data_IF_581755532570
#
_entry.id   IF_581755532570
#
_cell.length_a   1.000
_cell.length_b   1.000
_cell.length_c   1.000
_cell.angle_alpha   90.00
_cell.angle_beta   90.00
_cell.angle_gamma   90.00
#
_symmetry.space_group_name_H-M   'P 1'
#
loop_
_entity.id
_entity.type
_entity.pdbx_description
1 polymer ?
#
# COMPACT_ATOMS: atom_id res chain seq x y z
N UNK A 1 -18.95 -20.62 71.80
CA UNK A 1 -18.61 -21.41 70.95
C UNK A 1 -19.14 -21.63 69.64
N UNK A 2 -20.53 -22.12 69.41
CA UNK A 2 -21.20 -22.77 68.28
C UNK A 2 -21.57 -21.10 67.75
N UNK A 3 -22.22 -20.18 68.77
CA UNK A 3 -22.66 -18.87 68.57
C UNK A 3 -21.36 -17.93 67.44
N UNK A 4 -19.91 -18.10 68.27
CA UNK A 4 -19.37 -17.70 67.47
C UNK A 4 -18.65 -17.81 66.37
N UNK A 5 -18.70 -19.16 66.01
CA UNK A 5 -17.97 -20.03 64.74
C UNK A 5 -19.38 -19.73 63.46
N UNK A 6 -20.71 -19.57 64.24
CA UNK A 6 -22.14 -18.67 62.92
C UNK A 6 -21.79 -17.47 63.04
N UNK A 7 -21.36 -16.50 63.55
CA UNK A 7 -20.80 -14.90 63.44
C UNK A 7 -19.80 -15.24 62.67
N UNK A 8 -18.94 -15.56 62.28
CA UNK A 8 -17.67 -16.16 61.73
C UNK A 8 -18.26 -16.31 60.31
N UNK A 9 -18.88 -17.93 60.19
CA UNK A 9 -19.68 -18.18 59.22
C UNK A 9 -20.02 -17.53 58.04
N UNK A 10 -20.95 -16.56 58.83
CA UNK A 10 -21.94 -15.26 58.18
C UNK A 10 -21.11 -14.47 57.12
N UNK A 11 -19.77 -14.13 58.17
CA UNK A 11 -18.78 -13.21 57.22
C UNK A 11 -18.36 -13.83 56.36
N UNK A 12 -17.98 -15.24 56.52
CA UNK A 12 -17.20 -15.82 55.31
C UNK A 12 -17.62 -15.57 54.30
N UNK A 13 -18.94 -16.31 54.67
CA UNK A 13 -20.07 -16.39 53.38
C UNK A 13 -20.15 -15.05 52.32
N UNK A 14 -20.72 -13.81 53.10
CA UNK A 14 -20.24 -12.59 52.81
C UNK A 14 -19.52 -12.54 51.63
N UNK A 15 -17.92 -12.43 52.39
CA UNK A 15 -17.10 -12.55 51.54
C UNK A 15 -16.74 -13.37 50.37
N UNK A 16 -16.91 -14.46 50.85
CA UNK A 16 -16.69 -15.51 49.38
C UNK A 16 -18.07 -15.07 47.90
N UNK A 17 -19.11 -14.89 49.02
CA UNK A 17 -20.41 -14.64 47.38
C UNK A 17 -19.82 -13.10 46.93
N UNK A 18 -19.02 -12.06 47.68
CA UNK A 18 -18.66 -10.77 46.95
C UNK A 18 -17.19 -11.20 46.20
N UNK A 19 -16.24 -12.33 46.48
CA UNK A 19 -15.26 -12.39 45.39
C UNK A 19 -15.92 -13.49 44.50
N UNK A 20 -16.96 -14.35 44.34
CA UNK A 20 -17.75 -14.89 43.54
C UNK A 20 -18.18 -13.81 42.25
N UNK A 21 -19.02 -12.74 42.67
CA UNK A 21 -19.44 -11.60 42.13
C UNK A 21 -18.62 -11.06 41.60
N UNK A 22 -17.44 -10.45 42.33
CA UNK A 22 -16.54 -9.80 41.37
C UNK A 22 -15.36 -10.73 40.28
N UNK A 23 -14.84 -11.76 40.50
CA UNK A 23 -14.38 -12.73 39.74
C UNK A 23 -14.91 -12.87 38.48
N UNK A 24 -16.80 -12.79 38.41
CA UNK A 24 -17.88 -13.19 37.21
C UNK A 24 -17.68 -11.95 36.82
N UNK A 25 -17.70 -10.37 37.20
CA UNK A 25 -17.40 -9.07 36.68
C UNK A 25 -16.28 -9.07 35.82
N UNK A 26 -15.18 -9.74 36.42
CA UNK A 26 -13.88 -9.76 35.91
C UNK A 26 -13.73 -10.53 34.74
N UNK A 27 -14.34 -11.35 34.30
CA UNK A 27 -14.46 -12.69 33.69
C UNK A 27 -15.21 -12.35 32.31
N UNK A 28 -16.08 -11.52 32.60
CA UNK A 28 -17.11 -10.84 31.38
C UNK A 28 -16.55 -9.91 30.87
N UNK A 29 -15.46 -8.64 31.43
CA UNK A 29 -14.54 -7.95 31.02
C UNK A 29 -13.19 -8.45 30.05
N UNK A 30 -13.06 -9.77 30.45
CA UNK A 30 -11.72 -10.58 30.23
C UNK A 30 -12.53 -11.32 28.79
N UNK A 31 -13.86 -11.56 28.42
CA UNK A 31 -14.27 -11.71 27.27
C UNK A 31 -14.77 -10.84 26.58
N UNK A 32 -14.99 -9.66 27.03
CA UNK A 32 -15.41 -8.55 25.94
C UNK A 32 -13.84 -8.07 25.20
N UNK A 33 -12.89 -7.73 26.82
CA UNK A 33 -11.19 -8.16 25.31
C UNK A 33 -11.00 -8.85 24.78
N UNK A 34 -11.21 -9.68 24.82
CA UNK A 34 -10.84 -11.08 23.74
C UNK A 34 -11.74 -10.73 22.86
N UNK A 35 -12.45 -10.04 22.65
CA UNK A 35 -13.50 -10.31 21.40
C UNK A 35 -12.66 -9.13 20.90
N UNK A 36 -12.73 -8.10 21.84
CA UNK A 36 -12.30 -6.58 21.02
C UNK A 36 -10.55 -7.06 20.28
N UNK A 37 -9.65 -7.98 21.39
CA UNK A 37 -8.60 -7.84 20.19
C UNK A 37 -8.56 -9.28 19.18
N UNK A 38 -9.74 -9.69 19.18
CA UNK A 38 -10.10 -10.65 17.98
C UNK A 38 -10.39 -9.96 16.48
N UNK A 39 -11.09 -9.06 17.35
CA UNK A 39 -11.52 -8.20 15.95
C UNK A 39 -10.44 -6.99 15.51
N UNK A 40 -9.62 -6.67 16.72
CA UNK A 40 -8.24 -5.68 15.77
C UNK A 40 -7.15 -7.12 14.80
N UNK A 41 -7.07 -8.32 15.43
CA UNK A 41 -6.48 -9.10 14.79
C UNK A 41 -7.23 -9.42 13.13
N UNK A 42 -8.46 -9.51 13.31
CA UNK A 42 -8.68 -9.57 12.19
C UNK A 42 -9.07 -8.62 11.10
N UNK A 43 -9.03 -7.65 11.73
CA UNK A 43 -8.75 -6.35 11.13
C UNK A 43 -6.82 -5.68 10.35
N UNK A 44 -6.41 -6.58 11.67
CA UNK A 44 -4.66 -6.27 10.92
C UNK A 44 -4.16 -7.00 10.08
N UNK A 45 -5.09 -8.58 9.92
CA UNK A 45 -4.44 -9.38 8.88
C UNK A 45 -5.19 -8.97 7.99
N UNK A 46 -6.11 -8.50 7.29
CA UNK A 46 -6.50 -8.08 6.38
C UNK A 46 -5.86 -6.53 5.49
N UNK A 47 -5.55 -6.13 6.28
CA UNK A 47 -4.84 -4.88 6.11
C UNK A 47 -2.98 -5.37 5.60
N UNK A 48 -2.66 -6.32 6.19
CA UNK A 48 -1.32 -7.09 6.18
C UNK A 48 -1.40 -7.74 4.81
N UNK A 49 -2.99 -8.69 4.40
CA UNK A 49 -3.24 -8.84 3.25
C UNK A 49 -3.21 -8.27 2.05
N UNK A 50 -3.42 -6.93 2.20
CA UNK A 50 -3.59 -5.51 1.16
C UNK A 50 -2.29 -4.90 0.75
N UNK A 51 -1.30 -5.34 2.10
CA UNK A 51 0.07 -4.20 1.76
C UNK A 51 0.48 -5.89 1.20
N UNK A 52 0.51 -6.82 1.12
CA UNK A 52 1.26 -7.96 -0.03
C UNK A 52 0.59 -7.81 -1.17
N UNK A 53 -0.50 -7.79 -1.82
CA UNK A 53 -1.41 -7.47 -2.67
C UNK A 53 -0.61 -6.20 -3.46
N UNK A 54 -0.40 -5.02 -2.57
CA UNK A 54 0.23 -3.67 -2.79
C UNK A 54 1.41 -3.91 -3.27
N UNK A 55 2.36 -4.59 -2.81
CA UNK A 55 3.41 -5.39 -3.00
C UNK A 55 3.86 -6.16 -3.99
N UNK A 56 3.04 -6.44 -4.36
CA UNK A 56 3.04 -7.41 -5.45
C UNK A 56 2.47 -6.76 -6.96
N UNK A 57 1.52 -5.63 -6.66
CA UNK A 57 1.32 -4.85 -7.96
C UNK A 57 2.75 -3.77 -8.16
N UNK A 58 3.25 -3.00 -7.12
CA UNK A 58 4.66 -2.21 -6.75
C UNK A 58 5.55 -2.90 -7.66
N UNK A 59 5.76 -4.03 -7.31
CA UNK A 59 6.92 -5.06 -8.17
C UNK A 59 6.36 -5.53 -9.19
N UNK A 60 5.53 -5.63 -10.09
CA UNK A 60 5.15 -5.70 -10.99
C UNK A 60 5.13 -4.40 -12.08
N UNK A 61 4.52 -3.32 -11.40
CA UNK A 61 4.48 -2.39 -12.24
C UNK A 61 6.52 -1.84 -12.39
N UNK A 62 7.02 -2.06 -11.10
CA UNK A 62 8.47 -2.10 -11.41
C UNK A 62 9.36 -2.30 -12.22
N UNK A 63 8.44 -3.61 -12.52
CA UNK A 63 9.16 -4.84 -13.67
C UNK A 63 8.65 -4.13 -15.07
N UNK A 64 7.69 -3.54 -15.39
CA UNK A 64 7.29 -2.52 -16.65
C UNK A 64 8.18 -1.67 -16.79
N UNK A 65 7.99 -0.96 -15.96
CA UNK A 65 8.70 0.35 -15.86
C UNK A 65 10.45 -0.28 -16.08
N UNK A 66 10.81 -0.78 -15.81
CA UNK A 66 12.23 -1.13 -16.48
C UNK A 66 12.05 -1.78 -17.92
N UNK A 67 11.18 -2.52 -17.86
CA UNK A 67 11.54 -2.86 -19.70
C UNK A 67 10.98 -1.87 -20.31
N UNK A 68 10.07 -0.80 -20.02
CA UNK A 68 9.73 0.36 -20.22
C UNK A 68 11.10 1.20 -20.70
N UNK A 69 11.89 1.28 -19.71
CA UNK A 69 13.04 2.48 -19.28
C UNK A 69 14.16 1.59 -20.56
N UNK A 70 14.51 0.59 -20.92
CA UNK A 70 15.13 -0.39 -22.05
C UNK A 70 14.28 -0.03 -23.42
N UNK A 71 13.09 -0.18 -23.99
CA UNK A 71 12.50 0.13 -24.71
C UNK A 71 12.54 2.02 -24.98
N UNK A 72 12.42 2.77 -24.25
CA UNK A 72 12.89 4.36 -24.00
C UNK A 72 13.80 4.74 -24.30
N UNK A 73 15.24 4.20 -23.94
CA UNK A 73 16.20 4.13 -24.48
C UNK A 73 16.81 3.76 -25.66
N UNK A 74 16.27 2.36 -26.73
CA UNK A 74 15.86 2.39 -27.72
C UNK A 74 15.41 3.20 -28.67
N UNK A 75 14.37 4.19 -28.13
CA UNK A 75 13.35 4.88 -28.86
C UNK A 75 14.93 6.42 -29.17
N UNK A 76 14.92 6.63 -27.88
CA UNK A 76 15.98 7.54 -28.08
C UNK A 76 17.20 7.74 -29.28
N UNK A 77 17.68 6.40 -28.93
CA UNK A 77 19.16 6.21 -29.51
C UNK A 77 18.60 5.88 -31.29
N UNK A 78 17.29 5.25 -31.47
CA UNK A 78 16.56 5.84 -32.86
C UNK A 78 16.22 7.37 -33.41
N UNK A 79 15.50 7.91 -32.11
CA UNK A 79 15.82 9.49 -32.54
C UNK A 79 17.04 10.18 -32.69
N UNK A 80 18.04 9.89 -32.02
CA UNK A 80 19.00 10.38 -32.15
C UNK A 80 20.11 10.25 -33.69
N UNK A 81 20.16 9.06 -33.87
CA UNK A 81 20.74 8.28 -35.50
C UNK A 81 20.12 8.66 -36.11
N UNK A 82 18.45 9.25 -36.27
CA UNK A 82 17.74 9.65 -37.86
C UNK A 82 18.11 11.20 -37.58
N UNK A 83 18.27 11.66 -36.15
CA UNK A 83 18.19 13.16 -36.71
C UNK A 83 19.51 13.54 -36.77
N UNK A 84 21.12 12.97 -36.53
CA UNK A 84 22.03 12.87 -36.78
C UNK A 84 22.03 12.74 -38.68
N UNK A 85 21.35 11.64 -39.31
CA UNK A 85 20.89 11.53 -40.60
C UNK A 85 20.42 12.63 -41.36
N UNK A 86 19.52 13.66 -40.31
CA UNK A 86 18.98 14.60 -40.84
C UNK A 86 19.73 15.50 -40.85
N UNK A 87 20.85 15.87 -40.08
CA UNK A 87 21.62 16.91 -40.09
C UNK A 87 22.89 16.79 -41.10
N UNK A 88 23.37 15.79 -40.88
CA UNK A 88 24.33 15.43 -41.97
C UNK A 88 23.53 16.02 -43.46
N UNK A 89 22.76 15.10 -43.71
CA UNK A 89 21.98 15.35 -45.31
C UNK A 89 21.84 17.18 -45.17
N UNK A 90 21.59 18.04 -44.40
CA UNK A 90 21.75 19.06 -44.22
C UNK A 90 22.24 19.62 -44.33
N UNK A 91 23.11 19.51 -44.07
CA UNK A 91 24.70 20.50 -44.07
C UNK A 91 25.40 19.79 -45.35
N UNK A 92 25.69 18.73 -45.75
CA UNK A 92 26.16 17.92 -46.45
C UNK A 92 25.55 18.79 -47.99
N UNK A 93 24.38 19.25 -47.98
CA UNK A 93 23.42 20.05 -48.91
C UNK A 93 23.93 21.54 -49.08
N UNK A 94 24.11 22.50 -47.53
CA UNK A 94 24.27 23.26 -46.86
C UNK A 94 25.64 24.10 -47.42
N UNK A 95 26.52 22.86 -47.84
CA UNK A 95 28.07 23.03 -48.39
C UNK A 95 28.21 23.17 -50.04
N UNK A 96 27.02 22.32 -50.26
CA UNK A 96 26.77 22.26 -51.88
C UNK A 96 26.10 23.89 -52.04
N UNK A 97 24.95 24.05 -51.41
CA UNK A 97 24.24 25.20 -51.82
C UNK A 97 25.30 26.75 -51.31
N UNK A 98 26.37 26.64 -50.15
CA UNK A 98 27.38 27.94 -50.14
C UNK A 98 28.19 28.03 -51.64
N UNK A 99 28.72 26.34 -52.26
CA UNK A 99 29.12 26.69 -53.23
C UNK A 99 28.02 27.45 -54.22
N UNK A 100 26.77 27.37 -54.46
CA UNK A 100 25.78 27.48 -55.34
C UNK A 100 25.49 29.09 -54.98
N UNK A 101 25.75 29.05 -53.62
CA UNK A 101 25.17 31.14 -53.35
C UNK A 101 26.45 31.94 -54.10
N UNK A 102 27.29 31.33 -54.07
CA UNK A 102 27.81 32.57 -55.23
C UNK A 102 27.40 32.83 -56.91
N UNK A 103 25.94 32.12 -57.25
CA UNK A 103 24.98 32.87 -57.81
C UNK A 103 23.90 33.51 -57.54
N UNK A 104 23.38 34.61 -58.31
CA UNK A 104 22.86 35.64 -57.73
C UNK A 104 20.97 34.40 -57.02
N UNK A 105 20.73 35.24 -55.87
CA UNK A 105 19.28 34.80 -55.44
C UNK A 105 18.08 35.06 -56.68
N UNK A 106 17.26 33.98 -56.88
CA UNK A 106 16.42 34.20 -57.37
C UNK A 106 15.17 35.56 -57.03
N UNK A 107 14.97 36.04 -56.10
CA UNK A 107 14.84 37.25 -55.52
C UNK A 107 15.04 38.52 -55.85
N UNK A 108 16.49 38.22 -56.11
CA UNK A 108 17.04 39.13 -56.08
C UNK A 108 16.89 39.61 -57.56
N UNK A 109 17.08 38.59 -58.11
CA UNK A 109 16.96 39.19 -59.63
C UNK A 109 15.35 39.41 -60.16
N UNK A 110 14.39 38.46 -59.43
CA UNK A 110 12.95 39.67 -59.80
C UNK A 110 12.80 40.87 -59.38
N UNK A 111 13.36 41.42 -58.03
CA UNK A 111 13.68 42.52 -57.62
C UNK A 111 14.37 43.60 -59.08
N UNK A 112 15.47 43.13 -59.30
CA UNK A 112 16.19 43.84 -60.29
C UNK A 112 15.04 43.71 -62.13
N UNK A 113 14.76 42.93 -62.60
CA UNK A 113 13.80 42.88 -63.49
C UNK A 113 12.76 43.68 -63.19
N UNK A 114 12.18 43.52 -61.82
CA UNK A 114 11.22 44.71 -61.87
C UNK A 114 11.29 46.39 -61.97
N UNK A 115 12.72 46.44 -60.99
CA UNK A 115 13.17 47.86 -61.31
C UNK A 115 13.82 48.27 -62.74
N UNK A 116 14.50 47.29 -63.40
CA UNK A 116 14.37 47.36 -64.80
C UNK A 116 12.87 47.94 -65.69
N UNK A 117 11.81 47.17 -65.41
CA UNK A 117 10.85 47.33 -66.46
C UNK A 117 10.36 48.83 -66.17
N UNK A 118 10.54 49.00 -64.17
CA UNK A 118 10.16 50.61 -63.64
C UNK A 118 11.04 52.02 -64.64
N UNK A 119 11.94 51.17 -64.96
CA UNK A 119 12.74 51.93 -65.44
C UNK A 119 12.79 52.30 -67.06
N UNK A 120 12.20 51.46 -67.99
CA UNK A 120 12.18 51.15 -68.98
C UNK A 120 10.85 52.42 -69.22
N UNK A 121 9.90 51.87 -68.20
CA UNK A 121 8.62 52.81 -68.38
C UNK A 121 8.41 54.28 -68.00
N UNK A 122 9.33 54.83 -67.17
CA UNK A 122 9.97 55.81 -67.02
C UNK A 122 10.71 56.03 -68.03
N UNK A 123 11.30 56.04 -68.80
CA UNK A 123 11.75 56.60 -70.23
C UNK A 123 13.30 56.61 -70.32
N UNK A 124 14.07 56.12 -69.31
CA UNK A 124 14.82 56.31 -68.92
C UNK A 124 16.23 55.30 -69.41
N UNK A 125 15.84 54.48 -69.86
CA UNK A 125 16.08 53.14 -70.80
C UNK A 125 15.74 52.91 -72.04
N UNK A 126 17.04 52.92 -73.16
CA UNK A 126 16.52 52.77 -74.70
C UNK A 126 15.75 51.03 -74.66
N UNK A 127 15.32 50.89 -75.66
CA UNK A 127 14.29 49.60 -76.18
C UNK A 127 15.61 48.51 -76.11
N UNK A 128 17.06 49.00 -76.98
CA UNK A 128 17.71 47.86 -76.96
C UNK A 128 18.55 47.35 -75.91
N UNK A 129 18.84 48.58 -75.15
CA UNK A 129 19.77 48.04 -73.42
C UNK A 129 18.43 47.51 -72.73
N UNK A 130 16.91 47.52 -72.95
CA UNK A 130 16.30 46.68 -71.84
C UNK A 130 15.79 45.42 -72.53
N UNK A 131 15.76 45.50 -74.12
CA UNK A 131 15.80 43.25 -73.98
C UNK A 131 16.80 42.75 -73.61
N UNK A 132 18.50 43.42 -74.04
CA UNK A 132 19.42 43.12 -73.65
C UNK A 132 19.27 42.52 -72.45
N UNK A 133 19.35 43.51 -71.19
CA UNK A 133 19.24 43.14 -69.71
C UNK A 133 18.21 42.44 -69.48
N UNK A 134 17.08 42.16 -70.19
CA UNK A 134 15.28 41.75 -70.15
C UNK A 134 16.11 39.93 -69.67
N UNK A 135 17.16 40.00 -71.03
CA UNK A 135 16.96 38.44 -71.72
C UNK A 135 18.27 38.27 -70.50
N UNK A 136 19.34 38.46 -70.33
CA UNK A 136 19.72 38.31 -69.07
C UNK A 136 19.45 37.88 -68.20
N UNK A 137 18.63 38.70 -67.39
CA UNK A 137 17.60 38.65 -66.32
C UNK A 137 17.02 37.57 -66.21
N UNK A 138 16.41 37.11 -67.40
CA UNK A 138 15.30 36.03 -67.89
C UNK A 138 16.17 34.93 -67.57
N UNK A 139 17.25 34.45 -67.91
CA UNK A 139 18.38 34.01 -67.89
C UNK A 139 18.75 33.66 -66.98
N UNK A 140 19.31 33.97 -65.92
CA UNK A 140 19.34 34.24 -64.35
C UNK A 140 18.31 33.91 -64.14
N UNK A 141 17.16 34.03 -64.26
CA UNK A 141 16.00 33.98 -63.66
C UNK A 141 15.45 32.67 -63.36
N UNK A 142 15.56 31.70 -64.88
CA UNK A 142 15.22 30.89 -65.03
C UNK A 142 16.60 29.59 -64.62
N UNK A 143 17.81 29.73 -64.63
CA UNK A 143 18.98 29.43 -63.39
C UNK A 143 18.75 28.95 -61.98
N UNK A 144 18.17 30.32 -61.54
CA UNK A 144 17.94 30.37 -60.26
C UNK A 144 16.73 29.53 -59.44
N UNK A 145 15.41 29.70 -60.70
CA UNK A 145 14.16 29.02 -59.83
C UNK A 145 13.97 27.70 -60.67
N UNK A 146 15.17 26.75 -61.26
CA UNK A 146 15.57 25.64 -61.48
C UNK A 146 15.95 25.22 -60.22
N UNK A 147 16.85 25.78 -59.39
CA UNK A 147 16.89 24.94 -57.79
C UNK A 147 15.48 25.06 -57.18
N UNK A 148 14.65 23.71 -57.06
CA UNK A 148 13.38 23.47 -55.93
C UNK A 148 13.97 24.61 -54.13
N UNK A 149 12.99 24.99 -53.92
CA UNK A 149 12.45 25.35 -52.26
C UNK A 149 13.16 24.46 -51.60
N UNK A 150 13.94 24.72 -50.74
CA UNK A 150 14.83 24.00 -49.40
C UNK A 150 13.96 23.11 -48.05
N UNK A 151 12.52 23.75 -48.10
CA UNK A 151 11.71 23.43 -47.81
C UNK A 151 11.06 21.94 -47.94
N UNK A 152 10.97 21.47 -49.18
CA UNK A 152 10.48 20.63 -50.33
C UNK A 152 11.40 19.26 -50.10
N UNK A 153 12.66 19.72 -49.56
CA UNK A 153 13.56 18.75 -50.29
C UNK A 153 13.87 17.48 -49.56
N UNK A 154 13.06 16.97 -48.21
CA UNK A 154 13.03 15.24 -48.09
C UNK A 154 11.99 15.04 -47.48
N UNK A 155 10.77 15.09 -47.54
CA UNK A 155 9.70 15.01 -46.93
C UNK A 155 9.60 13.30 -45.85
N UNK A 156 10.10 12.46 -46.50
CA UNK A 156 10.11 11.12 -46.50
C UNK A 156 11.06 10.96 -44.82
N UNK A 157 12.34 11.91 -44.94
CA UNK A 157 13.01 11.73 -43.74
C UNK A 157 12.35 12.96 -42.78
N UNK A 158 11.74 14.02 -42.93
CA UNK A 158 11.07 14.99 -42.14
C UNK A 158 9.56 13.37 -41.52
N UNK A 159 9.12 13.26 -42.22
CA UNK A 159 8.05 12.29 -41.82
C UNK A 159 8.45 10.97 -40.80
N UNK A 160 9.78 10.30 -41.10
CA UNK A 160 10.80 9.39 -40.36
C UNK A 160 11.10 9.86 -38.84
N UNK A 161 11.87 11.64 -39.34
CA UNK A 161 11.78 12.03 -37.91
C UNK A 161 10.79 12.54 -36.93
N UNK A 162 9.74 13.04 -37.68
CA UNK A 162 8.30 13.35 -36.77
C UNK A 162 7.92 11.68 -36.18
N UNK A 163 7.81 10.91 -37.17
CA UNK A 163 7.48 9.38 -36.47
C UNK A 163 8.34 8.68 -35.27
N UNK A 164 9.78 9.07 -35.42
CA UNK A 164 11.13 8.76 -34.44
C UNK A 164 10.78 9.43 -32.95
N UNK A 165 10.12 10.84 -32.94
CA UNK A 165 10.26 11.60 -31.83
C UNK A 165 8.69 11.31 -31.52
N UNK A 166 7.68 10.89 -32.24
CA UNK A 166 6.22 10.61 -31.62
C UNK A 166 6.55 9.72 -30.74
N UNK A 167 7.16 8.65 -31.50
CA UNK A 167 7.80 6.99 -30.49
C UNK A 167 8.20 7.75 -29.06
N UNK A 168 9.26 8.18 -29.52
CA UNK A 168 10.39 8.90 -28.16
C UNK A 168 9.29 9.39 -26.95
N UNK A 169 8.49 10.20 -28.05
CA UNK A 169 7.36 10.81 -26.62
C UNK A 169 6.60 9.77 -26.03
N UNK A 170 5.98 9.05 -27.02
CA UNK A 170 5.09 7.79 -26.30
C UNK A 170 5.55 6.73 -25.42
N UNK A 171 7.27 6.57 -25.73
CA UNK A 171 7.92 5.41 -24.63
C UNK A 171 7.99 6.34 -23.98
N UNK A 172 8.50 7.97 -23.61
CA UNK A 172 8.64 8.73 -22.17
C UNK A 172 7.44 8.95 -21.25
N UNK A 173 6.18 8.95 -21.99
CA UNK A 173 5.17 8.55 -21.30
C UNK A 173 4.56 7.63 -20.57
N UNK A 174 4.92 6.81 -21.53
CA UNK A 174 4.64 5.21 -20.48
C UNK A 174 5.27 5.02 -20.07
N UNK A 175 6.79 5.24 -19.47
CA UNK A 175 7.60 5.20 -18.20
C UNK A 175 6.90 6.13 -17.48
N UNK A 176 6.21 7.32 -17.45
CA UNK A 176 6.03 8.36 -16.44
C UNK A 176 4.17 8.02 -16.55
N UNK A 177 3.53 7.41 -16.56
CA UNK A 177 2.55 6.92 -15.91
C UNK A 177 2.75 5.54 -15.66
N UNK A 178 3.39 4.51 -16.09
CA UNK A 178 3.92 3.29 -14.99
C UNK A 178 4.72 3.28 -13.41
N UNK A 179 5.50 4.09 -13.84
CA UNK A 179 6.01 5.09 -12.71
C UNK A 179 5.38 5.86 -11.67
N UNK A 180 4.16 6.54 -11.78
CA UNK A 180 3.51 7.19 -11.33
C UNK A 180 2.29 5.82 -10.99
N UNK A 181 2.11 5.09 -11.10
CA UNK A 181 1.16 4.12 -10.99
C UNK A 181 1.80 3.08 -9.65
N UNK A 182 3.30 2.54 -10.18
CA UNK A 182 4.53 2.33 -8.76
C UNK A 182 4.47 3.39 -7.93
N UNK A 183 4.66 4.36 -7.75
CA UNK A 183 4.38 5.49 -6.66
C UNK A 183 2.97 5.06 -5.96
N UNK A 184 2.52 5.79 -6.75
CA UNK A 184 1.20 5.71 -5.95
C UNK A 184 0.74 4.25 -5.16
N UNK A 185 0.95 3.38 -5.39
CA UNK A 185 0.73 1.99 -5.01
C UNK A 185 1.85 1.73 -3.85
N UNK A 186 2.92 2.44 -3.93
CA UNK A 186 3.94 2.38 -2.74
C UNK A 186 3.73 3.82 -1.57
N UNK A 187 2.98 4.69 -2.03
CA UNK A 187 2.14 5.45 -1.05
C UNK A 187 1.20 5.32 -0.04
N UNK A 188 0.67 4.01 -1.10
CA UNK A 188 -1.33 3.81 -0.70
C UNK A 188 -0.60 2.26 0.55
N UNK A 189 0.71 1.85 0.15
CA UNK A 189 1.37 0.68 1.33
C UNK A 189 2.30 1.60 2.62
N UNK A 190 2.41 3.01 2.28
CA UNK A 190 2.63 3.56 3.04
C UNK A 190 2.01 3.80 4.15
N UNK A 191 0.76 4.39 3.98
CA UNK A 191 -0.42 4.74 4.56
C UNK A 191 -0.98 4.18 5.42
N UNK A 192 -1.25 2.37 4.73
CA UNK A 192 -1.83 0.82 5.51
C UNK A 192 -0.95 0.45 6.21
N UNK A 193 1.15 0.70 6.38
CA UNK A 193 1.61 0.90 7.08
C UNK A 193 1.41 0.88 8.34
N UNK A 194 1.28 2.51 8.31
CA UNK A 194 0.61 3.49 9.66
C UNK A 194 -0.34 3.09 10.01
N UNK A 195 -1.09 2.78 9.58
CA UNK A 195 -2.39 1.49 10.40
C UNK A 195 -2.26 0.70 11.21
N UNK A 196 -1.41 -0.30 10.32
CA UNK A 196 -1.05 -1.21 10.92
C UNK A 196 -0.35 -1.31 12.06
N UNK A 197 0.70 -0.33 12.42
CA UNK A 197 1.39 0.10 13.47
C UNK A 197 0.55 0.31 14.65
N UNK A 198 -0.88 0.88 14.00
CA UNK A 198 -1.45 1.99 15.18
C UNK A 198 -2.82 0.67 15.57
N UNK A 199 -3.00 -0.34 14.48
CA UNK A 199 -4.00 -1.74 15.31
C UNK A 199 -2.93 -2.59 15.86
N UNK A 200 -1.98 -2.43 15.86
CA UNK A 200 -0.86 -3.28 16.27
C UNK A 200 -0.45 -3.11 18.20
N UNK A 201 -0.88 -1.46 18.61
CA UNK A 201 -0.43 -1.24 19.31
C UNK A 201 -2.09 -1.40 20.42
N UNK A 202 -2.98 -1.31 19.50
CA UNK A 202 -4.32 -1.53 20.03
C UNK A 202 -4.55 -3.06 20.46
N UNK A 203 -3.73 -3.34 19.65
CA UNK A 203 -3.79 -5.19 20.17
C UNK A 203 -3.17 -5.36 21.07
N UNK A 204 -1.78 -5.17 21.25
CA UNK A 204 -1.18 -5.05 22.80
C UNK A 204 -2.01 -4.44 23.24
N UNK A 205 -2.42 -3.30 23.50
CA UNK A 205 -3.14 -2.88 24.66
C UNK A 205 -4.48 -3.53 24.84
N UNK A 206 -5.24 -3.81 24.11
CA UNK A 206 -6.45 -4.92 24.24
C UNK A 206 -5.32 -6.64 25.11
N UNK A 207 -4.40 -7.13 24.56
CA UNK A 207 -3.97 -8.22 25.24
C UNK A 207 -3.63 -7.40 26.49
N UNK A 208 -2.97 -6.31 27.02
CA UNK A 208 -2.20 -6.35 28.32
C UNK A 208 -3.72 -6.08 29.24
N UNK A 209 -4.94 -5.32 28.71
CA UNK A 209 -5.86 -5.99 29.43
C UNK A 209 -6.54 -6.77 29.75
N UNK A 210 -6.55 -7.96 28.75
CA UNK A 210 -6.66 -8.92 29.16
C UNK A 210 -5.99 -9.84 29.89
N UNK A 211 -4.65 -9.76 29.80
CA UNK A 211 -3.72 -10.16 30.90
C UNK A 211 -4.00 -9.57 32.20
N UNK A 212 -4.38 -8.41 32.41
CA UNK A 212 -4.52 -7.61 33.62
C UNK A 212 -5.79 -8.33 34.41
N UNK A 213 -6.96 -8.36 33.68
CA UNK A 213 -8.34 -8.47 34.41
C UNK A 213 -8.68 -10.01 34.51
N UNK A 214 -7.65 -10.88 33.90
CA UNK A 214 -7.31 -12.12 33.92
C UNK A 214 -6.85 -12.49 35.47
N UNK A 215 -5.53 -12.09 35.76
CA UNK A 215 -4.44 -12.01 37.01
C UNK A 215 -5.63 -11.75 37.99
N UNK A 216 -6.76 -10.32 37.75
CA UNK A 216 -7.49 -10.23 38.89
C UNK A 216 -8.17 -10.92 39.32
N UNK A 217 -9.27 -11.85 38.45
CA UNK A 217 -9.80 -12.64 37.99
C UNK A 217 -9.41 -13.77 39.08
N UNK A 218 -8.29 -14.06 38.90
CA UNK A 218 -7.42 -15.19 39.16
C UNK A 218 -7.25 -14.75 40.51
N UNK A 219 -7.23 -13.83 40.89
CA UNK A 219 -6.72 -13.39 42.29
C UNK A 219 -8.73 -13.24 43.53
N UNK A 220 -9.58 -13.36 42.89
CA UNK A 220 -10.78 -13.35 43.23
C UNK A 220 -11.61 -15.12 43.27
N UNK A 221 -11.02 -15.75 42.31
CA UNK A 221 -11.05 -16.84 42.67
C UNK A 221 -10.45 -17.48 43.27
N UNK A 222 -8.75 -17.23 43.76
CA UNK A 222 -8.31 -17.75 45.03
C UNK A 222 -9.11 -17.41 46.28
N UNK A 223 -9.42 -16.36 46.54
CA UNK A 223 -10.25 -15.83 47.87
C UNK A 223 -11.62 -16.05 47.86
N UNK A 224 -12.36 -16.76 46.92
CA UNK A 224 -13.31 -17.63 46.36
C UNK A 224 -12.86 -18.67 46.98
N UNK A 225 -12.15 -19.38 46.63
CA UNK A 225 -11.92 -20.75 46.74
C UNK A 225 -11.40 -20.99 48.58
N UNK A 226 -10.71 -20.16 48.85
CA UNK A 226 -10.20 -20.10 50.17
C UNK A 226 -11.41 -19.89 51.12
N UNK A 227 -12.09 -19.53 50.99
CA UNK A 227 -13.42 -18.46 51.54
C UNK A 227 -14.24 -19.99 51.40
N UNK A 228 -14.31 -20.82 50.55
CA UNK A 228 -15.53 -21.92 50.60
C UNK A 228 -15.09 -22.86 51.43
N UNK A 229 -13.66 -22.92 51.37
CA UNK A 229 -12.72 -24.32 52.23
C UNK A 229 -12.66 -23.84 53.75
N UNK A 230 -12.70 -22.93 54.11
CA UNK A 230 -12.94 -22.02 55.71
C UNK A 230 -14.23 -22.49 56.08
N UNK A 231 -14.94 -22.04 55.06
CA UNK A 231 -16.74 -22.27 55.29
C UNK A 231 -17.09 -24.05 55.51
N UNK A 232 -16.47 -25.13 54.42
CA UNK A 232 -16.89 -26.31 55.01
C UNK A 232 -16.17 -26.61 56.14
N UNK A 233 -14.92 -26.02 56.63
CA UNK A 233 -13.77 -26.94 57.74
C UNK A 233 -15.09 -26.06 58.96
N UNK A 234 -15.55 -25.02 59.17
CA UNK A 234 -16.63 -24.61 59.82
C UNK A 234 -17.67 -25.47 60.54
N UNK A 235 -18.62 -25.73 59.26
CA UNK A 235 -19.42 -26.86 59.32
C UNK A 235 -18.60 -28.27 59.72
N UNK A 236 -17.82 -28.67 59.31
CA UNK A 236 -17.20 -29.65 59.87
C UNK A 236 -16.75 -29.68 61.26
N UNK A 237 -16.44 -28.50 61.55
CA UNK A 237 -16.20 -28.68 63.46
C UNK A 237 -17.88 -28.20 64.06
N UNK A 238 -18.63 -27.87 63.31
CA UNK A 238 -19.83 -27.66 63.71
C UNK A 238 -20.43 -28.93 63.68
N UNK A 239 -20.64 -29.65 63.00
CA UNK A 239 -21.27 -31.14 62.99
C UNK A 239 -20.47 -32.15 63.39
N UNK A 240 -19.22 -32.18 63.28
CA UNK A 240 -18.55 -33.07 64.67
C UNK A 240 -19.10 -32.94 65.93
N UNK A 241 -18.99 -31.18 66.05
CA UNK A 241 -19.47 -30.79 67.50
C UNK A 241 -21.18 -30.78 67.98
N UNK A 242 -21.64 -31.53 67.15
CA UNK A 242 -23.08 -31.85 67.08
C UNK A 242 -23.24 -33.39 67.18
N UNK A 243 -22.30 -34.37 66.96
CA UNK A 243 -22.48 -35.78 66.26
C UNK A 243 -21.32 -36.85 67.54
N UNK A 244 -21.53 -36.03 68.80
CA UNK A 244 -21.01 -36.76 69.93
C UNK A 244 -21.78 -38.12 70.24
N UNK A 245 -22.73 -38.58 69.50
CA UNK A 245 -23.50 -39.70 69.98
C UNK A 245 -23.86 -40.44 68.84
N UNK A 246 -23.07 -40.72 67.28
CA UNK A 246 -23.58 -41.75 66.42
C UNK A 246 -22.72 -41.79 65.48
N UNK A 247 -22.37 -42.89 64.78
CA UNK A 247 -20.85 -43.39 64.44
C UNK A 247 -21.00 -43.40 62.78
N UNK A 248 -21.31 -41.95 61.79
CA UNK A 248 -21.05 -41.46 60.61
C UNK A 248 -20.11 -40.96 60.05
N UNK A 249 -19.00 -41.30 60.28
CA UNK A 249 -17.51 -41.03 59.78
C UNK A 249 -16.98 -41.44 58.08
N UNK A 250 -17.57 -41.82 57.73
CA UNK A 250 -16.99 -42.40 56.75
C UNK A 250 -17.32 -41.70 55.23
N UNK A 251 -18.85 -41.20 55.01
CA UNK A 251 -19.51 -40.89 54.11
C UNK A 251 -18.96 -39.21 53.78
N UNK A 252 -18.61 -38.94 55.38
CA UNK A 252 -18.39 -37.17 54.94
C UNK A 252 -16.95 -37.33 54.31
N UNK A 253 -16.21 -38.08 54.40
CA UNK A 253 -14.88 -38.22 54.32
C UNK A 253 -14.56 -38.18 52.53
N UNK A 254 -15.34 -38.66 51.74
CA UNK A 254 -15.22 -38.85 50.16
C UNK A 254 -16.86 -37.80 49.92
N UNK A 255 -17.09 -37.30 50.77
CA UNK A 255 -18.20 -36.20 50.33
C UNK A 255 -17.14 -34.68 49.49
N UNK A 256 -15.98 -34.83 50.63
CA UNK A 256 -14.85 -33.93 50.71
C UNK A 256 -13.98 -34.32 49.64
N UNK A 257 -13.51 -35.08 49.15
CA UNK A 257 -12.58 -35.87 48.80
C UNK A 257 -12.68 -35.37 46.84
N UNK A 258 -14.72 -35.68 46.63
CA UNK A 258 -14.80 -35.24 45.13
C UNK A 258 -15.32 -33.56 45.01
N UNK A 259 -14.92 -33.05 46.42
CA UNK A 259 -15.39 -31.64 46.35
C UNK A 259 -13.75 -31.08 46.35
N UNK A 260 -13.20 -31.70 46.62
CA UNK A 260 -11.56 -31.38 46.22
C UNK A 260 -11.12 -31.21 44.91
N UNK A 261 -11.56 -32.32 44.21
CA UNK A 261 -11.51 -32.51 42.89
C UNK A 261 -12.27 -31.89 41.86
N UNK A 262 -13.38 -31.17 42.41
CA UNK A 262 -14.65 -30.88 41.49
C UNK A 262 -13.69 -29.12 41.95
N UNK A 263 -13.22 -28.58 42.79
CA UNK A 263 -12.54 -27.33 43.13
C UNK A 263 -10.99 -27.41 42.53
N UNK A 264 -10.24 -28.45 41.96
CA UNK A 264 -9.06 -28.20 41.28
C UNK A 264 -9.04 -28.06 40.31
N UNK A 265 -10.64 -28.55 39.34
CA UNK A 265 -11.07 -28.10 38.02
C UNK A 265 -10.86 -29.55 37.25
N UNK A 266 -10.69 -30.57 37.78
CA UNK A 266 -10.81 -31.63 37.08
C UNK A 266 -11.90 -32.73 36.57
N UNK A 267 -11.90 -32.92 35.78
CA UNK A 267 -13.25 -33.47 34.92
C UNK A 267 -13.67 -34.59 35.44
N UNK A 268 -14.61 -34.26 36.44
CA UNK A 268 -14.94 -35.98 36.81
C UNK A 268 -15.97 -36.59 35.94
N UNK A 269 -14.88 -38.39 36.22
CA UNK A 269 -15.74 -39.27 35.65
C UNK A 269 -16.88 -40.14 35.70
N UNK A 270 -17.70 -40.75 35.75
CA UNK A 270 -18.57 -41.57 35.77
C UNK A 270 -18.69 -42.29 37.03
N UNK A 271 -17.30 -42.92 37.15
CA UNK A 271 -16.94 -43.40 38.23
C UNK A 271 -16.86 -43.35 39.59
N UNK A 272 -16.11 -41.92 39.50
CA UNK A 272 -16.57 -41.00 40.68
C UNK A 272 -17.71 -40.45 41.39
N UNK A 273 -18.62 -40.48 39.93
CA UNK A 273 -20.08 -40.33 40.51
C UNK A 273 -21.18 -41.44 40.86
N UNK A 274 -20.29 -42.62 40.95
CA UNK A 274 -21.16 -43.75 40.96
C UNK A 274 -21.05 -44.24 42.44
N UNK A 275 -19.24 -44.09 42.96
CA UNK A 275 -18.77 -43.92 44.32
C UNK A 275 -19.15 -43.41 44.98
N UNK A 276 -20.08 -41.81 44.99
CA UNK A 276 -20.80 -41.31 45.61
C UNK A 276 -22.65 -41.73 46.21
N UNK A 277 -22.55 -42.02 44.78
CA UNK A 277 -24.23 -42.64 45.03
C UNK A 277 -24.28 -44.24 45.97
N UNK A 278 -23.35 -44.81 46.26
CA UNK A 278 -23.47 -46.31 46.58
C UNK A 278 -22.92 -45.81 48.53
N UNK A 279 -22.40 -44.86 48.85
CA UNK A 279 -21.98 -44.31 50.26
C UNK A 279 -23.48 -43.80 51.16
N UNK A 280 -24.13 -43.04 50.21
CA UNK A 280 -25.40 -42.53 50.97
C UNK A 280 -27.04 -43.60 50.64
#
# INVERSE_FOLDING_TARGET
>A
MKETLGKMKGVIEKKTHSAREERNRQNEHVKSWIETRRGVQTTLRQLMDEVDRQQTIRDIENQKVRALKDTRTQRVEEYKAIKEEYVTLRNSRGEVEQNRRKTRSARSVREEINELEMKFMQGRITEKKFNERAVELRRQLKEASSTPDVSSDFPELQARLNDAKTAEEEAHAAVDTAASTAQAAHELMQEIRKEVNGLREKHTEAHRKVEGFRRIADNHHRRFVVGMRVMQSIDGIMNTSAEDNTNDGSASVEARDLMDLLMSGETLGLDDLMAFQRNN
#
